data_IF_598276521980
#
_entry.id   IF_598276521980
#
_cell.length_a   1.000
_cell.length_b   1.000
_cell.length_c   1.000
_cell.angle_alpha   90.00
_cell.angle_beta   90.00
_cell.angle_gamma   90.00
#
_symmetry.space_group_name_H-M   'P 1'
#
loop_
_entity.id
_entity.type
_entity.pdbx_description
1 polymer ?
#
# COMPACT_ATOMS: atom_id res chain seq x y z
N UNK A 1 -29.09 65.91 -8.13
CA UNK A 1 -29.52 64.75 -6.92
C UNK A 1 -30.91 63.97 -7.80
N UNK A 2 -30.83 62.33 -7.73
CA UNK A 2 -31.70 61.35 -8.76
C UNK A 2 -30.84 60.66 -9.53
N UNK A 3 -30.82 59.04 -8.83
CA UNK A 3 -31.41 58.60 -7.80
C UNK A 3 -30.54 56.73 -8.31
N UNK A 4 -30.22 56.29 -7.61
CA UNK A 4 -29.60 54.95 -7.69
C UNK A 4 -30.48 53.75 -7.20
N UNK A 5 -30.81 52.87 -7.98
CA UNK A 5 -31.39 51.84 -7.78
C UNK A 5 -31.14 50.89 -8.96
N UNK A 6 -31.31 49.43 -8.60
CA UNK A 6 -31.22 48.14 -9.79
C UNK A 6 -30.18 47.44 -9.61
N UNK A 7 -29.31 46.71 -8.91
CA UNK A 7 -29.69 45.48 -8.80
C UNK A 7 -29.32 43.93 -10.09
N UNK A 8 -28.73 43.23 -9.50
CA UNK A 8 -28.74 42.21 -9.80
C UNK A 8 -27.61 41.63 -11.44
N UNK A 9 -26.50 40.48 -10.78
CA UNK A 9 -26.31 39.26 -11.49
C UNK A 9 -25.54 39.78 -12.86
N UNK A 10 -24.06 38.86 -13.27
CA UNK A 10 -23.73 37.30 -12.70
C UNK A 10 -22.33 36.82 -13.41
N UNK A 11 -21.82 36.12 -12.59
CA UNK A 11 -20.73 35.52 -12.86
C UNK A 11 -20.50 35.12 -14.59
N UNK A 12 -19.40 35.31 -14.75
CA UNK A 12 -18.60 34.25 -16.01
C UNK A 12 -17.38 34.09 -15.52
N UNK A 13 -16.97 33.17 -14.93
CA UNK A 13 -15.50 32.94 -14.89
C UNK A 13 -15.02 32.37 -16.57
N UNK A 14 -13.45 32.54 -16.20
CA UNK A 14 -12.41 32.15 -17.44
C UNK A 14 -12.46 30.53 -17.23
N UNK A 15 -12.80 29.94 -18.31
CA UNK A 15 -12.16 28.26 -18.58
C UNK A 15 -11.45 28.74 -19.54
N UNK A 16 -9.80 28.51 -18.53
CA UNK A 16 -8.84 27.49 -19.24
C UNK A 16 -8.94 26.33 -18.92
N UNK A 17 -9.02 25.40 -20.40
CA UNK A 17 -9.18 24.21 -20.42
C UNK A 17 -7.71 23.48 -20.70
N UNK A 18 -6.89 23.10 -20.23
CA UNK A 18 -5.82 22.33 -20.14
C UNK A 18 -5.59 21.02 -20.38
N UNK A 19 -5.71 20.30 -21.29
CA UNK A 19 -5.59 18.86 -21.82
C UNK A 19 -4.26 18.44 -21.06
N UNK A 20 -4.62 17.54 -20.48
CA UNK A 20 -3.67 16.85 -19.95
C UNK A 20 -3.43 15.19 -20.42
N UNK A 21 -2.75 14.94 -21.01
CA UNK A 21 -2.46 13.59 -21.87
C UNK A 21 -1.69 13.17 -20.91
N UNK A 22 -2.29 11.54 -20.54
CA UNK A 22 -1.43 11.10 -19.32
C UNK A 22 -1.12 9.75 -20.92
N UNK A 23 0.67 9.98 -20.37
CA UNK A 23 0.96 8.87 -21.48
C UNK A 23 0.97 7.15 -20.71
N UNK A 24 0.92 6.43 -21.40
CA UNK A 24 0.64 4.94 -20.82
C UNK A 24 1.89 4.67 -20.22
N UNK A 25 1.34 3.99 -19.10
CA UNK A 25 2.46 3.16 -18.00
C UNK A 25 3.09 2.37 -18.49
N UNK A 26 3.97 2.02 -17.52
CA UNK A 26 5.32 1.22 -17.95
C UNK A 26 4.24 -0.01 -17.43
N UNK A 27 4.50 -1.20 -18.61
CA UNK A 27 3.82 -2.44 -17.63
C UNK A 27 4.77 -3.17 -17.05
N UNK A 28 4.93 -3.20 -15.65
CA UNK A 28 5.74 -3.77 -14.48
C UNK A 28 5.01 -5.29 -15.01
N UNK A 29 6.04 -6.20 -14.81
CA UNK A 29 5.85 -7.70 -14.95
C UNK A 29 5.05 -7.99 -13.81
N UNK A 30 3.91 -8.51 -14.12
CA UNK A 30 2.94 -9.54 -13.32
C UNK A 30 3.11 -10.15 -12.58
N UNK A 31 3.53 -9.80 -11.24
CA UNK A 31 3.68 -10.78 -10.18
C UNK A 31 2.87 -11.53 -10.15
N UNK A 32 2.44 -12.97 -10.50
CA UNK A 32 1.57 -13.83 -9.77
C UNK A 32 1.31 -13.78 -8.41
N UNK A 33 0.26 -13.47 -8.29
CA UNK A 33 0.14 -13.34 -6.68
C UNK A 33 0.05 -14.67 -6.29
N UNK A 34 0.92 -14.96 -5.43
CA UNK A 34 1.10 -16.30 -4.38
C UNK A 34 0.60 -15.41 -2.78
N UNK A 35 -0.03 -16.11 -2.57
CA UNK A 35 -1.02 -16.04 -1.21
C UNK A 35 -1.45 -14.97 -1.20
N UNK A 36 -2.65 -14.49 -1.43
CA UNK A 36 -4.06 -13.46 -0.99
C UNK A 36 -3.67 -13.87 0.40
N UNK A 37 -3.35 -12.69 1.22
CA UNK A 37 -3.73 -12.81 2.80
C UNK A 37 -5.16 -12.80 2.82
N UNK A 38 -6.02 -13.61 3.82
CA UNK A 38 -7.34 -13.46 4.10
C UNK A 38 -7.73 -11.86 5.41
N UNK A 39 -6.95 -10.94 5.03
CA UNK A 39 -7.15 -9.89 6.18
C UNK A 39 -8.29 -9.12 5.54
N UNK A 40 -9.25 -8.47 6.04
CA UNK A 40 -10.22 -7.60 5.90
C UNK A 40 -9.47 -6.52 4.18
N UNK A 41 -10.18 -6.53 3.54
CA UNK A 41 -9.93 -5.76 2.73
C UNK A 41 -10.10 -4.15 3.06
N UNK A 42 -9.05 -2.96 3.23
CA UNK A 42 -8.94 -1.76 3.53
C UNK A 42 -8.27 -1.32 4.53
N UNK A 43 -7.66 -2.57 5.16
CA UNK A 43 -7.12 -2.63 6.87
C UNK A 43 -5.09 -1.88 5.68
N UNK A 44 -5.20 -1.12 6.99
CA UNK A 44 -3.16 0.03 6.32
C UNK A 44 -2.41 -1.73 6.62
N UNK A 45 -2.98 -2.08 7.17
CA UNK A 45 -1.91 -3.54 7.18
C UNK A 45 -1.21 -4.73 6.74
N UNK A 46 -2.78 -4.95 5.65
CA UNK A 46 -2.84 -6.29 4.51
C UNK A 46 -2.06 -5.76 3.45
N UNK A 47 -1.88 -4.81 3.12
CA UNK A 47 -0.68 -4.42 2.14
C UNK A 47 1.00 -4.35 2.14
N UNK A 48 1.16 -4.07 3.82
CA UNK A 48 2.40 -4.44 4.01
C UNK A 48 2.79 -5.57 4.25
N UNK A 49 1.84 -6.41 4.83
CA UNK A 49 2.26 -8.02 5.00
C UNK A 49 2.24 -8.91 4.23
N UNK A 50 1.37 -8.85 2.83
CA UNK A 50 1.64 -8.75 1.72
C UNK A 50 2.47 -8.72 0.84
N UNK A 51 2.86 -7.70 1.13
CA UNK A 51 4.52 -7.19 -0.03
C UNK A 51 5.69 -8.26 0.73
N UNK A 52 5.90 -7.57 2.39
CA UNK A 52 6.51 -8.53 2.56
C UNK A 52 6.93 -9.93 2.73
N UNK A 53 5.48 -10.81 2.95
CA UNK A 53 5.64 -12.17 2.07
C UNK A 53 6.17 -12.27 0.44
N UNK A 54 5.40 -11.76 -0.58
CA UNK A 54 6.08 -12.10 -1.69
C UNK A 54 7.27 -11.69 -1.91
N UNK A 55 8.20 -10.93 -0.67
CA UNK A 55 9.30 -10.98 -0.84
C UNK A 55 9.81 -12.36 -0.74
N UNK A 56 9.77 -12.78 0.58
CA UNK A 56 10.50 -13.73 1.25
C UNK A 56 9.87 -15.25 0.23
N UNK A 57 8.79 -15.41 -0.10
CA UNK A 57 8.38 -15.98 -1.50
C UNK A 57 9.61 -16.14 -2.42
N UNK A 58 9.77 -14.92 -3.01
CA UNK A 58 10.56 -14.49 -4.31
C UNK A 58 12.07 -15.64 -3.47
N UNK A 59 12.47 -14.20 -2.04
CA UNK A 59 13.96 -15.17 -1.81
C UNK A 59 13.87 -16.04 -1.55
N UNK A 60 12.88 -17.15 -1.58
CA UNK A 60 13.29 -18.32 -0.82
C UNK A 60 13.29 -19.37 -2.41
N UNK A 61 12.77 -18.66 -3.21
CA UNK A 61 12.74 -19.34 -4.83
C UNK A 61 13.99 -18.86 -5.72
N UNK A 62 14.55 -17.71 -5.44
CA UNK A 62 15.95 -17.45 -5.59
C UNK A 62 17.05 -17.70 -4.85
N UNK A 63 16.91 -18.27 -3.89
CA UNK A 63 18.15 -19.17 -2.96
C UNK A 63 18.59 -18.09 -1.61
N UNK A 64 18.14 -16.44 -2.09
CA UNK A 64 18.82 -15.63 -1.19
C UNK A 64 18.67 -15.82 0.25
N UNK A 65 17.42 -16.51 0.67
CA UNK A 65 17.20 -17.01 1.93
C UNK A 65 16.89 -18.26 2.25
N UNK A 66 17.64 -18.99 3.52
CA UNK A 66 17.45 -20.30 3.60
C UNK A 66 16.37 -20.48 3.74
N UNK A 67 15.42 -21.98 3.96
CA UNK A 67 14.41 -22.62 4.32
C UNK A 67 13.85 -22.20 5.89
N UNK A 68 15.30 -22.07 7.14
CA UNK A 68 15.12 -22.02 8.51
C UNK A 68 14.39 -20.86 8.72
N UNK A 69 15.12 -19.68 7.73
CA UNK A 69 15.27 -18.25 7.89
C UNK A 69 14.03 -17.43 7.72
N UNK A 70 13.47 -18.47 5.96
CA UNK A 70 12.09 -18.24 5.87
C UNK A 70 10.97 -18.84 6.74
N UNK A 71 11.31 -19.60 7.13
CA UNK A 71 10.34 -20.21 8.31
C UNK A 71 10.21 -19.73 9.37
N UNK A 72 11.20 -19.07 10.22
CA UNK A 72 11.04 -17.73 11.13
C UNK A 72 10.92 -17.13 10.96
N UNK A 73 11.27 -16.10 9.59
CA UNK A 73 10.26 -14.87 9.28
C UNK A 73 8.77 -14.73 9.18
N UNK A 74 8.25 -16.45 8.13
CA UNK A 74 6.18 -16.50 8.03
C UNK A 74 5.98 -16.77 9.39
N UNK A 75 6.89 -17.41 10.81
CA UNK A 75 6.15 -16.92 11.84
C UNK A 75 5.88 -15.67 12.18
N UNK A 76 6.84 -14.78 12.05
CA UNK A 76 7.02 -13.47 12.30
C UNK A 76 5.50 -12.85 11.72
N UNK A 77 5.67 -12.92 10.33
CA UNK A 77 4.48 -12.27 9.42
C UNK A 77 3.45 -12.95 10.45
N UNK A 78 2.85 -14.31 10.30
CA UNK A 78 1.83 -14.97 10.96
C UNK A 78 1.43 -14.11 11.85
N UNK A 79 1.99 -13.77 12.85
CA UNK A 79 1.81 -12.75 14.27
C UNK A 79 1.39 -11.21 14.03
N UNK A 80 2.05 -10.94 12.52
CA UNK A 80 1.39 -9.21 12.14
C UNK A 80 0.11 -9.83 11.41
N UNK A 81 -0.43 -10.93 10.70
CA UNK A 81 -1.62 -10.86 10.28
C UNK A 81 -2.60 -11.32 11.21
N UNK A 82 -2.37 -11.78 12.61
CA UNK A 82 -3.23 -11.61 13.44
C UNK A 82 -3.29 -10.91 14.07
N UNK A 83 -2.60 -9.72 14.48
CA UNK A 83 -2.68 -8.46 15.05
C UNK A 83 -3.64 -7.34 13.75
N UNK A 84 -3.02 -7.58 12.81
CA UNK A 84 -4.34 -6.77 11.41
C UNK A 84 -5.72 -7.05 11.37
N UNK A 85 -5.43 -9.08 11.74
CA UNK A 85 -7.02 -9.69 11.69
C UNK A 85 -7.82 -9.20 13.25
N UNK A 86 -7.06 -8.70 13.75
CA UNK A 86 -8.10 -8.09 15.13
C UNK A 86 -8.04 -6.37 14.72
N UNK A 87 -7.80 -6.18 13.50
CA UNK A 87 -7.47 -4.30 13.47
C UNK A 87 -6.68 -3.48 14.17
N UNK A 88 -5.90 -4.53 14.70
CA UNK A 88 -4.44 -3.79 15.40
C UNK A 88 -3.56 -2.87 14.66
N UNK A 89 -3.80 -2.12 13.56
CA UNK A 89 -3.01 -1.91 11.82
C UNK A 89 -1.67 -1.30 12.50
N UNK A 90 -1.95 -0.52 13.57
CA UNK A 90 -0.25 -0.01 14.02
C UNK A 90 0.96 -0.56 14.35
N UNK A 91 -0.09 -2.01 15.26
CA UNK A 91 0.98 -2.95 15.69
C UNK A 91 1.22 -4.03 14.94
N UNK A 92 0.11 -4.07 13.75
CA UNK A 92 0.65 -5.33 12.47
C UNK A 92 2.11 -4.53 11.60
N UNK A 93 1.66 -3.44 11.36
CA UNK A 93 2.78 -2.72 10.71
C UNK A 93 3.95 -2.59 11.48
N UNK A 94 3.91 -2.43 12.71
CA UNK A 94 5.21 -2.87 13.96
C UNK A 94 6.03 -3.65 13.79
N UNK A 95 5.05 -4.85 13.90
CA UNK A 95 5.57 -6.35 13.89
C UNK A 95 6.22 -6.72 12.31
N UNK A 96 5.96 -6.18 11.10
CA UNK A 96 6.33 -6.21 10.07
C UNK A 96 7.32 -5.60 9.84
N UNK A 97 7.84 -4.54 10.57
CA UNK A 97 9.24 -3.20 10.39
C UNK A 97 10.56 -4.30 11.27
N UNK A 98 9.76 -4.57 12.70
CA UNK A 98 10.51 -5.43 13.55
C UNK A 98 11.44 -6.50 13.18
N UNK A 99 10.48 -7.06 12.35
CA UNK A 99 10.64 -8.90 11.18
C UNK A 99 12.06 -8.33 10.54
N UNK A 100 11.43 -7.13 9.58
CA UNK A 100 12.16 -6.89 8.61
C UNK A 100 14.20 -6.03 9.00
N UNK A 101 13.82 -5.27 10.37
CA UNK A 101 14.92 -5.00 10.62
C UNK A 101 15.95 -6.15 11.57
N UNK A 102 15.20 -7.19 12.03
CA UNK A 102 16.26 -8.39 12.83
C UNK A 102 16.80 -9.21 11.75
N UNK A 103 16.55 -9.00 10.16
CA UNK A 103 16.55 -10.08 8.91
C UNK A 103 17.59 -9.22 7.68
N UNK A 104 17.56 -7.46 8.02
CA UNK A 104 18.25 -6.85 7.18
C UNK A 104 17.76 -6.74 5.70
N UNK A 105 16.13 -6.56 6.34
CA UNK A 105 15.61 -5.63 4.72
C UNK A 105 15.25 -4.73 5.11
N UNK A 106 14.99 -3.61 4.28
CA UNK A 106 14.65 -1.90 4.68
C UNK A 106 13.28 -1.93 4.86
N UNK A 107 12.86 -1.01 5.33
CA UNK A 107 11.74 -0.53 5.90
C UNK A 107 11.26 0.01 7.41
#
# INVERSE_FOLDING_TARGET
MRKVNGLLYCCASVLLATCNATPPAPVAPTLTSAAASNLPSGSSCAAAITKYRAVMENDLSMGHVNKTVYAQIMGEISQAETACGAGEDVRAVSLVRASKSRHGYPG
#
